data_IF_017995487095
#
_entry.id   IF_017995487095
#
_cell.length_a   1.000
_cell.length_b   1.000
_cell.length_c   1.000
_cell.angle_alpha   90.00
_cell.angle_beta   90.00
_cell.angle_gamma   90.00
#
_symmetry.space_group_name_H-M   'P 1'
#
loop_
_entity.id
_entity.type
_entity.pdbx_description
1 polymer ?
#
# COMPACT_ATOMS: atom_id res chain seq x y z
N UNK A 1 -2.37 -6.97 15.95
CA UNK A 1 -0.90 -6.44 16.21
C UNK A 1 -1.24 -6.05 17.75
N UNK A 2 -1.82 -6.49 18.65
CA UNK A 2 -1.76 -6.26 20.19
C UNK A 2 -0.79 -7.20 21.25
N UNK A 3 -0.42 -8.21 20.47
CA UNK A 3 0.69 -8.89 20.69
C UNK A 3 2.09 -8.85 21.01
N UNK A 4 2.85 -8.13 20.42
CA UNK A 4 3.87 -7.90 20.24
C UNK A 4 4.50 -6.21 21.04
N UNK A 5 5.58 -6.60 22.19
CA UNK A 5 5.77 -5.75 23.30
C UNK A 5 6.84 -5.05 22.47
N UNK A 6 7.11 -3.72 21.86
CA UNK A 6 8.03 -3.09 21.13
C UNK A 6 8.43 -1.90 22.28
N UNK A 7 9.76 -1.48 22.22
CA UNK A 7 10.42 -0.27 23.17
C UNK A 7 9.71 1.36 22.77
N UNK A 8 10.04 1.27 21.86
CA UNK A 8 9.59 2.78 20.73
C UNK A 8 8.80 2.59 20.01
N UNK A 9 7.80 3.42 19.60
CA UNK A 9 6.58 3.87 18.79
C UNK A 9 7.49 3.37 17.58
N UNK A 10 8.78 3.87 17.12
CA UNK A 10 9.27 3.96 15.80
C UNK A 10 9.58 2.51 15.13
N UNK A 11 10.21 1.69 16.62
CA UNK A 11 10.48 0.27 15.98
C UNK A 11 9.23 -0.31 15.91
N UNK A 12 7.85 -0.12 16.53
CA UNK A 12 6.80 -0.94 16.55
C UNK A 12 6.45 -0.71 14.47
N UNK A 13 6.67 0.45 14.15
CA UNK A 13 6.31 1.03 12.91
C UNK A 13 6.63 0.46 11.95
N UNK A 14 8.30 0.35 11.90
CA UNK A 14 9.15 -0.08 11.18
C UNK A 14 8.66 -1.81 10.92
N UNK A 15 8.84 -2.43 12.24
CA UNK A 15 8.36 -3.98 12.11
C UNK A 15 7.05 -4.10 11.31
N UNK A 16 5.82 -3.15 11.43
CA UNK A 16 4.57 -2.89 10.57
C UNK A 16 4.82 -2.95 9.36
N UNK A 17 5.52 -1.87 9.05
CA UNK A 17 5.70 -1.64 7.85
C UNK A 17 6.35 -2.33 6.83
N UNK A 18 7.49 -3.34 7.73
CA UNK A 18 8.25 -4.78 7.21
C UNK A 18 6.78 -5.88 6.67
N UNK A 19 6.51 -6.20 7.68
CA UNK A 19 5.44 -7.11 7.41
C UNK A 19 4.43 -6.60 6.49
N UNK A 20 3.78 -5.41 6.73
CA UNK A 20 3.04 -5.36 5.24
C UNK A 20 3.63 -5.11 3.85
N UNK A 21 4.58 -4.87 4.21
CA UNK A 21 5.45 -5.32 2.45
C UNK A 21 5.85 -6.36 2.01
N UNK A 22 5.81 -7.11 3.25
CA UNK A 22 5.94 -8.66 2.82
C UNK A 22 5.37 -9.43 2.34
N UNK A 23 4.27 -8.80 3.02
CA UNK A 23 2.42 -9.44 2.43
C UNK A 23 2.15 -9.33 1.29
N UNK A 24 2.39 -7.49 1.10
CA UNK A 24 2.11 -7.17 -0.31
C UNK A 24 3.15 -7.69 -1.64
N UNK A 25 4.10 -7.98 -1.08
CA UNK A 25 4.87 -8.60 -1.92
C UNK A 25 4.64 -9.90 -2.20
N UNK A 26 4.29 -10.84 -1.71
CA UNK A 26 3.75 -12.22 -1.22
C UNK A 26 2.26 -11.91 -2.72
N UNK A 27 1.17 -10.99 -2.09
CA UNK A 27 0.32 -11.03 -2.87
C UNK A 27 0.41 -11.02 -4.46
N UNK A 28 0.80 -9.70 -4.68
CA UNK A 28 1.12 -9.04 -5.71
C UNK A 28 2.31 -9.43 -6.43
N UNK A 29 3.00 -10.19 -6.49
CA UNK A 29 4.62 -10.82 -6.95
C UNK A 29 4.34 -12.02 -6.74
N UNK A 30 4.45 -12.93 -6.09
CA UNK A 30 4.55 -14.51 -6.05
C UNK A 30 3.13 -14.83 -6.51
N UNK A 31 2.31 -14.90 -5.72
CA UNK A 31 0.93 -15.18 -5.98
C UNK A 31 0.57 -14.93 -7.50
N UNK A 32 0.36 -13.99 -8.50
CA UNK A 32 0.60 -14.11 -10.35
C UNK A 32 1.03 -14.47 -10.58
N UNK A 33 2.34 -15.12 -10.57
CA UNK A 33 3.48 -15.72 -11.15
C UNK A 33 2.86 -16.97 -10.61
N UNK A 34 2.83 -17.55 -9.49
CA UNK A 34 2.74 -19.12 -9.16
C UNK A 34 0.72 -19.32 -9.64
N UNK A 35 0.11 -18.43 -10.12
CA UNK A 35 -1.18 -18.81 -10.74
C UNK A 35 -1.14 -18.62 -12.41
N UNK A 36 -0.51 -18.09 -13.13
CA UNK A 36 0.19 -17.92 -14.19
C UNK A 36 1.09 -18.89 -14.53
N UNK A 37 1.28 -20.53 -14.50
CA UNK A 37 2.26 -21.11 -14.76
C UNK A 37 1.86 -21.57 -16.12
N UNK A 38 3.31 -22.11 -16.64
CA UNK A 38 3.09 -22.53 -18.04
C UNK A 38 2.42 -23.74 -18.47
N UNK A 39 1.58 -23.74 -18.91
CA UNK A 39 0.82 -25.29 -19.34
C UNK A 39 1.93 -26.49 -19.30
N UNK A 40 1.35 -27.20 -18.66
CA UNK A 40 2.43 -28.56 -18.87
C UNK A 40 1.56 -29.24 -20.38
N UNK A 41 0.66 -28.97 -21.14
CA UNK A 41 0.15 -29.69 -21.95
C UNK A 41 0.20 -28.63 -23.67
N UNK A 42 0.78 -29.56 -24.16
CA UNK A 42 1.17 -29.32 -25.43
C UNK A 42 2.27 -28.04 -25.89
N UNK A 43 2.70 -27.27 -25.48
CA UNK A 43 3.62 -26.08 -26.04
C UNK A 43 4.56 -25.85 -25.40
N UNK A 44 4.57 -25.95 -24.10
CA UNK A 44 5.43 -25.40 -22.77
C UNK A 44 5.33 -23.62 -23.36
N UNK A 45 4.71 -23.30 -24.07
CA UNK A 45 4.42 -22.10 -24.14
C UNK A 45 3.89 -21.06 -22.49
N UNK A 46 4.70 -20.44 -22.56
CA UNK A 46 4.22 -19.44 -20.84
C UNK A 46 3.78 -18.66 -21.33
N UNK A 47 1.79 -18.47 -21.20
CA UNK A 47 1.29 -17.34 -21.02
C UNK A 47 1.23 -16.36 -20.57
N UNK A 48 2.11 -15.88 -20.91
CA UNK A 48 3.59 -14.48 -19.88
C UNK A 48 2.56 -13.24 -20.69
N UNK A 49 2.71 -13.18 -22.52
CA UNK A 49 2.17 -12.23 -23.28
C UNK A 49 1.17 -12.15 -23.90
N UNK A 50 0.23 -13.54 -23.63
CA UNK A 50 -1.14 -13.49 -23.96
C UNK A 50 -1.74 -12.63 -24.07
N UNK A 51 -3.59 -12.53 -24.71
CA UNK A 51 -4.40 -11.36 -23.78
C UNK A 51 -4.84 -12.39 -22.59
N UNK A 52 -5.18 -11.84 -21.24
CA UNK A 52 -4.99 -12.13 -19.97
C UNK A 52 -4.29 -12.48 -19.60
N UNK A 53 -2.94 -12.85 -19.96
CA UNK A 53 -1.90 -13.45 -19.55
C UNK A 53 -1.12 -12.73 -17.87
N UNK A 54 -0.16 -12.71 -17.70
CA UNK A 54 0.45 -12.14 -16.82
C UNK A 54 1.07 -10.54 -16.30
N UNK A 55 1.16 -10.20 -17.79
CA UNK A 55 1.93 -9.25 -18.30
C UNK A 55 0.75 -8.01 -18.60
N UNK A 56 -0.53 -8.91 -19.11
CA UNK A 56 -1.56 -7.86 -18.98
C UNK A 56 -2.31 -7.58 -17.22
N UNK A 57 -2.56 -8.92 -16.80
CA UNK A 57 -2.87 -8.71 -15.26
C UNK A 57 -2.10 -7.68 -14.56
N UNK A 58 -0.75 -7.91 -14.53
CA UNK A 58 0.24 -7.19 -13.86
C UNK A 58 0.10 -5.42 -14.29
N UNK A 59 -0.27 -5.14 -15.05
CA UNK A 59 -0.79 -3.68 -15.91
C UNK A 59 -2.07 -3.15 -15.46
N UNK A 60 -2.94 -4.08 -15.30
CA UNK A 60 -4.51 -3.88 -14.71
C UNK A 60 -4.04 -3.79 -12.97
N UNK A 61 -3.31 -4.28 -12.54
CA UNK A 61 -3.25 -4.71 -11.00
C UNK A 61 -2.40 -3.42 -10.68
N UNK A 62 -1.50 -3.03 -11.04
CA UNK A 62 -0.39 -1.49 -11.44
C UNK A 62 -1.61 0.05 -11.30
N UNK A 63 -2.48 -0.20 -12.11
CA UNK A 63 -3.12 0.59 -12.56
C UNK A 63 -4.40 1.05 -11.29
N UNK A 64 -5.31 -0.19 -11.43
CA UNK A 64 -6.16 0.15 -9.96
C UNK A 64 -5.24 0.04 -8.83
N UNK A 65 -4.31 -0.12 -8.53
CA UNK A 65 -3.60 -0.10 -7.40
C UNK A 65 -3.15 1.65 -6.90
N UNK A 66 -2.72 2.13 -8.56
CA UNK A 66 -2.81 3.90 -8.60
C UNK A 66 -4.40 4.54 -8.14
N UNK A 67 -5.62 3.66 -8.89
CA UNK A 67 -6.52 4.77 -9.05
C UNK A 67 -7.56 4.29 -7.60
N UNK A 68 -7.08 3.35 -6.90
CA UNK A 68 -7.79 3.18 -5.63
C UNK A 68 -7.10 4.10 -4.10
N UNK A 69 -6.11 4.56 -4.71
CA UNK A 69 -5.06 5.33 -3.77
C UNK A 69 -6.43 6.27 -3.03
N UNK A 70 -6.89 7.27 -4.44
CA UNK A 70 -7.98 8.77 -3.75
C UNK A 70 -8.90 7.99 -2.84
N UNK A 71 -9.66 6.98 -3.43
CA UNK A 71 -10.50 6.52 -2.38
C UNK A 71 -10.36 5.87 -0.92
N UNK A 72 -9.13 5.26 -1.26
CA UNK A 72 -8.81 4.99 0.42
C UNK A 72 -8.17 5.94 0.90
N UNK A 73 -7.75 6.85 0.83
CA UNK A 73 -7.40 8.28 1.13
C UNK A 73 -8.76 8.79 1.80
N UNK A 74 -9.74 8.67 1.30
CA UNK A 74 -10.90 9.62 0.92
C UNK A 74 -11.38 9.48 2.87
N UNK A 75 -11.16 7.99 2.70
CA UNK A 75 -11.54 7.84 4.18
C UNK A 75 -13.26 7.94 3.92
N UNK A 76 -14.06 7.01 3.21
CA UNK A 76 -15.22 7.56 3.36
C UNK A 76 -16.08 6.96 4.19
N UNK A 77 -15.44 5.87 4.92
CA UNK A 77 -16.08 4.64 6.16
C UNK A 77 -16.05 5.62 7.19
N UNK A 78 -14.87 6.29 7.51
CA UNK A 78 -14.82 7.45 8.71
C UNK A 78 -15.71 8.88 8.47
N UNK A 79 -16.03 9.26 6.84
CA UNK A 79 -16.78 10.58 7.21
C UNK A 79 -17.98 9.48 7.76
N UNK A 80 -18.30 8.99 6.78
CA UNK A 80 -20.27 7.84 7.32
C UNK A 80 -20.17 8.22 8.35
N UNK A 81 -19.00 7.55 9.42
CA UNK A 81 -19.48 7.39 10.92
C UNK A 81 -19.51 8.71 11.49
N UNK A 82 -18.60 9.43 10.88
CA UNK A 82 -18.79 10.93 11.92
C UNK A 82 -19.99 11.62 11.56
N UNK A 83 -20.66 11.48 9.91
CA UNK A 83 -21.88 12.62 9.31
C UNK A 83 -22.77 11.75 9.83
N UNK A 84 -23.28 10.26 9.49
CA UNK A 84 -24.66 9.59 10.02
C UNK A 84 -24.37 8.48 11.24
N UNK A 85 -23.61 8.26 11.82
CA UNK A 85 -23.53 7.51 12.88
C UNK A 85 -23.05 8.42 14.43
N UNK A 86 -22.41 9.69 14.53
CA UNK A 86 -21.97 10.34 15.11
C UNK A 86 -22.77 11.49 16.02
N UNK A 87 -24.01 11.67 15.41
CA UNK A 87 -25.45 12.30 16.07
C UNK A 87 -26.51 11.78 16.63
N UNK A 88 -26.28 10.18 15.88
CA UNK A 88 -27.20 9.18 16.93
C UNK A 88 -26.42 8.77 17.99
N UNK A 89 -25.20 9.28 18.28
CA UNK A 89 -24.81 8.43 19.91
C UNK A 89 -25.76 9.06 20.90
N UNK A 90 -25.95 7.92 22.07
CA UNK A 90 -26.39 8.50 22.79
C UNK A 90 -25.96 8.78 24.11
N UNK A 91 -24.14 8.90 24.31
CA UNK A 91 -23.23 9.74 24.81
C UNK A 91 -22.45 10.45 24.41
N UNK A 92 -22.31 11.76 25.63
CA UNK A 92 -21.17 12.84 24.32
C UNK A 92 -19.78 12.17 24.42
N UNK A 93 -19.58 11.08 25.41
CA UNK A 93 -18.17 11.01 25.08
C UNK A 93 -17.79 9.43 23.95
N UNK A 94 -18.90 8.73 23.55
CA UNK A 94 -18.86 7.55 22.20
C UNK A 94 -19.09 9.29 21.02
N UNK A 95 -19.49 9.88 21.09
CA UNK A 95 -20.07 10.90 19.97
C UNK A 95 -18.44 12.13 19.68
N UNK A 96 -17.87 12.18 20.99
CA UNK A 96 -16.68 13.36 20.95
C UNK A 96 -15.90 12.15 20.18
N UNK A 97 -15.53 10.80 20.45
CA UNK A 97 -14.70 9.62 19.97
C UNK A 97 -15.02 9.56 18.80
N UNK A 98 -16.24 9.74 17.76
CA UNK A 98 -16.93 9.58 16.67
C UNK A 98 -16.22 10.63 15.99
N UNK A 99 -16.30 11.93 16.56
CA UNK A 99 -15.84 12.97 15.93
C UNK A 99 -14.47 13.04 15.65
N UNK A 100 -13.50 12.24 16.63
CA UNK A 100 -12.19 12.56 16.69
C UNK A 100 -11.17 11.94 15.36
N UNK A 101 -10.18 12.95 14.78
CA UNK A 101 -9.58 12.49 13.67
C UNK A 101 -8.86 11.64 13.60
N UNK A 102 -8.71 10.45 12.62
CA UNK A 102 -7.80 9.13 12.70
C UNK A 102 -6.42 9.66 12.60
N UNK A 103 -5.47 9.04 13.41
CA UNK A 103 -3.99 9.03 13.03
C UNK A 103 -3.50 8.92 11.76
N UNK A 104 -2.31 9.79 11.70
CA UNK A 104 -1.70 9.51 10.35
C UNK A 104 -0.87 7.80 10.50
N UNK A 105 -1.71 7.23 9.92
CA UNK A 105 -0.94 5.66 9.49
C UNK A 105 0.22 5.94 8.88
N UNK A 106 1.57 6.30 9.23
CA UNK A 106 3.04 6.41 8.46
C UNK A 106 3.72 5.25 8.27
N UNK A 107 3.14 4.17 8.73
CA UNK A 107 3.72 2.71 8.13
C UNK A 107 2.49 2.00 7.28
N UNK A 108 1.48 2.41 7.19
CA UNK A 108 0.72 2.33 5.61
C UNK A 108 1.10 2.44 4.43
N UNK A 109 1.74 4.22 4.39
CA UNK A 109 2.18 5.15 3.96
C UNK A 109 3.21 4.75 3.04
N UNK A 110 4.32 4.20 3.66
CA UNK A 110 5.52 4.05 2.81
C UNK A 110 5.63 2.67 2.99
N UNK A 111 4.31 1.39 3.12
CA UNK A 111 4.45 0.33 2.02
C UNK A 111 3.68 0.83 0.97
N UNK A 112 2.62 1.26 0.95
CA UNK A 112 2.01 1.49 -0.32
C UNK A 112 3.23 2.25 -1.15
N UNK A 113 4.36 3.16 -0.75
CA UNK A 113 4.96 3.77 -1.74
C UNK A 113 5.97 2.51 -2.38
N UNK A 114 6.29 2.13 -1.24
CA UNK A 114 7.22 0.86 -1.38
C UNK A 114 6.70 -0.72 -2.60
N UNK A 115 5.16 -0.47 -2.25
CA UNK A 115 4.28 -1.01 -3.71
C UNK A 115 4.91 -1.35 -4.54
N UNK A 116 4.51 0.23 -4.47
CA UNK A 116 4.74 1.38 -5.98
C UNK A 116 6.03 1.09 -6.59
N UNK A 117 6.93 1.34 -6.27
CA UNK A 117 8.37 0.92 -6.51
C UNK A 117 9.05 -0.54 -6.82
N UNK A 118 8.26 -1.35 -5.99
CA UNK A 118 8.51 -2.48 -6.15
C UNK A 118 8.47 -3.35 -7.06
N UNK A 119 6.65 -2.98 -7.71
CA UNK A 119 6.07 -3.75 -8.37
C UNK A 119 6.42 -3.12 -9.75
N UNK A 120 6.80 -1.40 -10.07
CA UNK A 120 7.59 -1.24 -11.19
C UNK A 120 9.34 -1.84 -11.14
N UNK A 121 10.04 -2.01 -10.35
CA UNK A 121 10.82 -2.81 -10.39
C UNK A 121 11.09 -4.17 -10.85
N UNK A 122 10.17 -4.61 -10.36
CA UNK A 122 10.04 -6.81 -10.86
C UNK A 122 9.09 -6.69 -12.21
N UNK A 123 8.34 -5.61 -12.23
CA UNK A 123 7.84 -5.93 -14.03
C UNK A 123 8.19 -4.89 -14.83
N UNK A 124 9.17 -3.61 -14.56
CA UNK A 124 9.61 -2.97 -15.52
C UNK A 124 10.61 -3.46 -16.07
N UNK A 125 11.57 -5.00 -16.30
CA UNK A 125 12.24 -5.47 -17.44
C UNK A 125 10.57 -5.72 -18.40
N UNK A 126 10.16 -6.29 -17.79
CA UNK A 126 8.82 -6.98 -18.79
C UNK A 126 8.06 -5.99 -19.43
N UNK A 127 7.53 -5.34 -19.07
CA UNK A 127 6.73 -4.10 -19.44
C UNK A 127 7.00 -2.56 -19.12
N UNK A 128 8.02 -2.16 -19.90
CA UNK A 128 8.34 -0.54 -19.59
C UNK A 128 7.47 0.64 -19.49
N UNK A 129 6.40 0.70 -19.53
CA UNK A 129 5.07 1.01 -19.18
C UNK A 129 4.96 1.09 -17.55
N UNK A 130 5.20 0.00 -17.16
CA UNK A 130 5.03 0.16 -15.12
C UNK A 130 5.94 1.05 -14.32
N UNK A 131 7.36 1.46 -15.58
CA UNK A 131 7.52 2.70 -15.06
C UNK A 131 6.77 3.90 -14.93
N UNK A 132 6.14 4.23 -15.73
CA UNK A 132 5.31 5.19 -16.56
C UNK A 132 4.66 5.31 -15.56
N UNK A 133 3.95 4.04 -15.32
CA UNK A 133 2.68 4.17 -13.87
C UNK A 133 3.26 4.40 -12.68
N UNK A 134 4.23 3.89 -12.61
CA UNK A 134 4.92 4.23 -10.91
C UNK A 134 5.09 5.68 -11.04
N UNK A 135 5.65 6.60 -12.11
CA UNK A 135 5.58 7.84 -11.98
C UNK A 135 4.33 8.41 -11.77
N UNK A 136 3.70 8.00 -12.37
CA UNK A 136 1.76 8.70 -12.23
C UNK A 136 1.48 8.35 -10.51
N UNK A 137 1.62 7.42 -10.14
CA UNK A 137 1.36 6.23 -8.69
C UNK A 137 1.90 7.43 -7.64
N UNK A 138 3.29 8.20 -8.01
CA UNK A 138 4.22 8.56 -7.27
C UNK A 138 3.82 9.62 -6.93
N UNK A 139 3.54 11.10 -8.15
CA UNK A 139 2.73 11.91 -8.11
C UNK A 139 1.34 11.79 -7.68
N UNK A 140 0.28 10.91 -7.68
CA UNK A 140 -1.41 10.92 -7.28
C UNK A 140 -0.71 10.76 -5.58
N UNK A 141 0.26 9.75 -5.33
CA UNK A 141 0.55 9.84 -3.89
C UNK A 141 0.52 10.76 -3.03
N UNK A 142 1.66 11.39 -3.61
CA UNK A 142 1.87 12.48 -3.15
C UNK A 142 1.04 13.40 -2.61
N UNK A 143 -0.18 13.63 -3.90
CA UNK A 143 -1.17 14.41 -3.25
C UNK A 143 -2.00 13.69 -2.09
N UNK A 144 -2.33 12.58 -2.80
CA UNK A 144 -3.34 11.86 -1.51
C UNK A 144 -2.40 12.17 -0.18
N UNK A 145 -1.26 11.86 0.10
CA UNK A 145 -1.05 12.31 1.74
C UNK A 145 -0.64 12.98 1.71
N UNK A 146 -0.39 14.67 0.65
CA UNK A 146 -0.39 16.04 1.23
C UNK A 146 -1.91 16.43 1.38
N UNK A 147 -3.25 16.13 0.92
CA UNK A 147 -4.34 16.18 1.54
C UNK A 147 -4.63 15.65 2.11
N UNK A 148 -4.43 14.70 3.18
CA UNK A 148 -4.87 13.25 3.98
C UNK A 148 -4.27 14.26 5.37
N UNK A 149 -3.01 14.61 5.42
CA UNK A 149 -1.96 15.26 6.32
C UNK A 149 -2.80 16.38 6.67
N UNK A 150 -3.42 17.58 5.49
CA UNK A 150 -3.38 18.55 6.00
C UNK A 150 -4.80 18.62 6.06
N UNK A 151 -5.68 17.59 6.14
CA UNK A 151 -7.14 17.94 6.15
C UNK A 151 -8.02 16.56 7.31
N UNK A 152 -7.57 15.24 6.98
CA UNK A 152 -8.04 14.51 7.34
C UNK A 152 -7.32 13.71 8.53
N UNK A 153 -6.25 14.16 8.87
CA UNK A 153 -5.45 13.42 9.95
C UNK A 153 -4.60 14.43 10.59
N UNK A 154 -5.03 13.59 12.36
CA UNK A 154 -3.73 14.26 13.11
C UNK A 154 -2.69 14.10 12.75
N UNK A 155 -2.39 15.43 13.15
CA UNK A 155 -0.91 15.91 12.96
C UNK A 155 -0.09 14.62 13.21
N UNK A 156 1.04 14.09 12.15
CA UNK A 156 2.10 12.51 13.10
C UNK A 156 2.83 12.75 14.08
N UNK A 157 2.78 11.94 14.86
CA UNK A 157 3.97 11.52 15.96
C UNK A 157 5.47 11.75 15.33
N UNK A 158 6.15 12.91 15.99
CA UNK A 158 7.68 13.08 16.05
C UNK A 158 8.29 11.98 16.03
N UNK A 159 8.41 11.21 15.11
CA UNK A 159 9.97 10.17 14.78
C UNK A 159 10.90 9.97 14.58
N UNK A 160 11.44 9.38 15.23
CA UNK A 160 13.13 9.47 15.32
C UNK A 160 13.31 9.08 13.43
N UNK A 161 14.41 9.57 13.24
CA UNK A 161 14.90 10.00 11.78
C UNK A 161 15.36 8.40 11.80
N UNK A 162 15.61 7.54 12.13
CA UNK A 162 15.43 5.78 12.18
C UNK A 162 14.28 5.29 10.86
N UNK A 163 15.30 5.62 10.08
CA UNK A 163 14.74 5.06 8.20
C UNK A 163 15.01 3.61 7.80
N UNK A 164 14.89 2.65 9.22
CA UNK A 164 15.76 1.13 8.93
C UNK A 164 14.67 0.66 8.08
N UNK A 165 13.38 0.59 8.29
CA UNK A 165 12.47 -0.41 7.59
C UNK A 165 12.29 0.31 6.09
N UNK A 166 12.24 1.54 5.63
CA UNK A 166 12.57 1.67 4.08
C UNK A 166 13.81 1.32 3.73
N UNK A 167 15.02 1.25 4.34
CA UNK A 167 16.28 0.77 3.99
C UNK A 167 16.34 -0.56 3.56
N UNK A 168 15.58 -1.26 4.27
CA UNK A 168 15.63 -3.28 4.54
C UNK A 168 14.24 -3.51 3.50
N UNK A 169 13.36 -2.30 3.03
CA UNK A 169 12.78 -2.92 2.44
C UNK A 169 12.86 -2.78 0.70
N UNK A 170 13.92 -1.64 0.90
CA UNK A 170 14.58 -1.11 -0.26
C UNK A 170 15.21 -2.43 -1.08
N UNK A 171 16.20 -2.78 0.12
CA UNK A 171 17.38 -3.85 -0.28
C UNK A 171 16.40 -4.96 -0.78
N UNK A 172 15.18 -5.60 0.17
CA UNK A 172 15.13 -6.53 -0.42
C UNK A 172 13.78 -6.53 -1.53
N UNK A 173 13.65 -5.55 -2.24
CA UNK A 173 13.35 -5.45 -3.78
C UNK A 173 13.86 -5.10 -4.46
N UNK A 174 15.16 -4.60 -4.29
CA UNK A 174 16.90 -4.92 -5.29
C UNK A 174 17.14 -6.49 -5.34
N UNK A 175 16.98 -7.25 -4.32
CA UNK A 175 17.06 -8.81 -4.25
C UNK A 175 16.27 -9.50 -5.48
N UNK A 176 15.18 -8.98 -5.55
CA UNK A 176 14.09 -9.62 -6.31
C UNK A 176 14.10 -9.13 -8.15
N UNK A 177 14.82 -8.00 -8.32
CA UNK A 177 15.04 -8.11 -9.42
C UNK A 177 16.12 -8.51 -10.21
#
# INVERSE_FOLDING_TARGET
TSRETHITKTDANNVLLIKITVVQLLNYVVVPILTNRCSTQVDGACNWYTPGGLIEFAFYLQLFNILALPVRMMQLGNKFFTYVLAPRARTFWLQEKMYEPKEFDLSRQYSELLKIIGLAAIYGPALPVSYALAVIGIVVFYWCNKYSGLRMTKPPPKLHHSVFGVKVAIRIISLLQ
#
